data_IF_410837074301
#
_entry.id   IF_410837074301
#
_cell.length_a   1.000
_cell.length_b   1.000
_cell.length_c   1.000
_cell.angle_alpha   90.00
_cell.angle_beta   90.00
_cell.angle_gamma   90.00
#
_symmetry.space_group_name_H-M   'P 1'
#
loop_
_entity.id
_entity.type
_entity.pdbx_description
1 polymer ?
#
# COMPACT_ATOMS: atom_id res chain seq x y z
N UNK A 1 17.86 15.17 -8.20
CA UNK A 1 17.90 13.55 -8.31
C UNK A 1 19.23 13.50 -6.90
N UNK A 2 18.96 12.63 -5.54
CA UNK A 2 19.98 12.15 -4.58
C UNK A 2 20.67 11.08 -4.83
N UNK A 3 21.52 10.61 -5.20
CA UNK A 3 21.95 9.05 -4.89
C UNK A 3 22.21 8.59 -4.03
N UNK A 4 21.66 7.53 -2.88
CA UNK A 4 22.20 7.40 -1.60
C UNK A 4 22.59 6.03 -1.90
N UNK A 5 24.00 5.80 -1.57
CA UNK A 5 24.72 4.40 -1.85
C UNK A 5 24.51 3.41 -1.45
N UNK A 6 22.47 2.45 -1.06
CA UNK A 6 21.94 1.81 -0.29
C UNK A 6 21.00 1.58 -1.02
N UNK A 7 20.87 1.49 -2.28
CA UNK A 7 19.81 1.10 -3.20
C UNK A 7 18.48 1.62 -3.17
N UNK A 8 17.89 2.75 -1.82
CA UNK A 8 16.98 3.00 -1.67
C UNK A 8 16.97 4.18 -2.33
N UNK A 9 15.78 4.37 -3.55
CA UNK A 9 15.52 5.78 -4.00
C UNK A 9 14.35 6.13 -2.93
N UNK A 10 14.98 7.35 -2.46
CA UNK A 10 14.71 8.34 -1.68
C UNK A 10 13.82 9.13 -2.73
N UNK A 11 12.31 8.93 -2.54
CA UNK A 11 11.55 9.37 -3.30
C UNK A 11 10.77 10.90 -2.13
N UNK A 12 10.64 11.86 -2.45
CA UNK A 12 9.60 12.73 -1.55
C UNK A 12 8.57 12.08 -1.69
N UNK A 13 8.15 11.20 -2.30
CA UNK A 13 6.77 10.72 -2.44
C UNK A 13 6.38 9.70 -1.42
N UNK A 14 5.78 10.27 -0.25
CA UNK A 14 4.96 9.55 0.56
C UNK A 14 4.12 8.14 -0.81
N UNK A 15 4.05 7.03 -0.12
CA UNK A 15 3.61 5.71 -0.85
C UNK A 15 2.73 4.86 0.11
N UNK A 16 1.46 5.01 -0.44
CA UNK A 16 0.48 4.17 0.58
C UNK A 16 -0.14 2.89 -0.39
N UNK A 17 -0.31 1.34 -0.21
CA UNK A 17 -0.78 0.46 -0.45
C UNK A 17 -1.67 0.24 -0.08
N UNK A 18 -2.78 0.22 -0.69
CA UNK A 18 -4.18 -0.62 -0.24
C UNK A 18 -4.17 -1.99 -1.38
N UNK A 19 -4.63 -3.08 -0.81
CA UNK A 19 -4.45 -4.39 -1.60
C UNK A 19 -5.85 -5.41 -0.83
N UNK A 20 -6.31 -6.30 -1.70
CA UNK A 20 -7.49 -7.15 -1.18
C UNK A 20 -7.12 -8.41 -0.25
N UNK A 21 -7.62 -8.43 0.46
CA UNK A 21 -7.81 -9.87 1.41
C UNK A 21 -7.20 -11.33 0.49
N UNK A 22 -7.93 -11.36 -0.65
CA UNK A 22 -8.44 -12.18 -1.92
C UNK A 22 -7.04 -12.65 -2.26
N UNK A 23 -6.40 -13.40 -2.10
CA UNK A 23 -4.31 -14.30 -2.00
C UNK A 23 -3.40 -13.79 -0.86
N UNK A 24 -3.61 -15.32 -0.56
CA UNK A 24 -2.80 -15.41 0.98
C UNK A 24 -1.10 -15.44 0.41
N UNK A 25 -0.90 -16.70 -1.03
CA UNK A 25 0.17 -17.04 -1.03
C UNK A 25 1.17 -16.14 -1.42
N UNK A 26 0.76 -14.71 -2.21
CA UNK A 26 1.55 -13.71 -2.57
C UNK A 26 1.99 -12.38 -1.49
N UNK A 27 1.13 -12.99 -0.42
CA UNK A 27 1.25 -12.15 0.86
C UNK A 27 2.51 -11.89 1.49
N UNK A 28 2.82 -13.15 2.27
CA UNK A 28 4.00 -13.12 2.73
C UNK A 28 5.55 -12.20 2.31
N UNK A 29 5.94 -12.84 0.94
CA UNK A 29 6.82 -11.80 1.00
C UNK A 29 6.79 -10.41 0.38
N UNK A 30 5.67 -10.45 -0.03
CA UNK A 30 5.46 -9.05 -0.07
C UNK A 30 4.87 -7.56 0.74
N UNK A 31 4.23 -8.36 2.18
CA UNK A 31 4.30 -7.46 3.14
C UNK A 31 5.54 -7.55 3.78
N UNK A 32 6.50 -8.27 3.87
CA UNK A 32 7.53 -8.11 4.22
C UNK A 32 8.59 -7.45 3.24
N UNK A 33 8.81 -7.40 2.26
CA UNK A 33 9.01 -5.79 1.03
C UNK A 33 8.47 -4.70 1.41
N UNK A 34 7.24 -4.79 2.16
CA UNK A 34 6.29 -3.42 2.72
C UNK A 34 7.12 -3.34 3.96
N UNK A 35 7.19 -3.97 4.83
CA UNK A 35 7.68 -3.63 6.42
C UNK A 35 9.20 -3.35 6.16
N UNK A 36 9.74 -3.88 5.63
CA UNK A 36 11.32 -3.83 5.47
C UNK A 36 11.71 -2.17 4.73
N UNK A 37 10.63 -1.78 3.97
CA UNK A 37 10.86 -1.01 3.32
C UNK A 37 10.32 0.28 3.87
N UNK A 38 9.46 0.03 5.25
CA UNK A 38 9.01 1.48 5.81
C UNK A 38 7.39 1.87 4.95
N UNK A 39 7.06 0.92 4.34
CA UNK A 39 5.80 1.47 4.06
C UNK A 39 4.60 1.68 4.12
N UNK A 40 3.50 2.10 4.19
CA UNK A 40 2.60 2.24 4.57
C UNK A 40 1.39 1.21 3.39
N UNK A 41 0.46 0.18 4.39
CA UNK A 41 -0.49 -0.66 3.56
C UNK A 41 -1.58 -0.84 4.57
N UNK A 42 -2.74 -0.79 3.45
CA UNK A 42 -3.60 -1.55 4.51
C UNK A 42 -4.73 -3.05 3.81
N UNK A 43 -4.61 -4.21 4.28
CA UNK A 43 -5.54 -5.37 3.91
C UNK A 43 -7.01 -4.94 4.13
N UNK A 44 -7.93 -4.72 2.78
CA UNK A 44 -9.14 -4.53 2.68
C UNK A 44 -10.07 -5.51 2.75
N UNK A 45 -11.14 -6.00 3.52
CA UNK A 45 -11.50 -7.39 3.80
C UNK A 45 -12.45 -7.53 2.98
N UNK A 46 -12.96 -8.43 2.53
CA UNK A 46 -13.67 -9.08 1.75
C UNK A 46 -13.77 -9.00 -0.07
N UNK A 47 -12.37 -8.14 0.07
CA UNK A 47 -11.95 -7.79 -1.29
C UNK A 47 -11.06 -8.72 -1.94
N UNK A 48 -10.73 -8.87 -3.37
CA UNK A 48 -9.74 -9.45 -4.08
C UNK A 48 -9.31 -8.47 -5.52
N UNK A 49 -8.88 -9.52 -6.87
CA UNK A 49 -8.43 -8.61 -7.50
C UNK A 49 -8.89 -6.67 -7.80
N UNK A 50 -10.13 -6.45 -7.82
CA UNK A 50 -11.04 -5.53 -8.17
C UNK A 50 -11.06 -4.59 -6.87
N UNK A 51 -10.21 -4.28 -5.62
CA UNK A 51 -10.64 -3.60 -4.50
C UNK A 51 -11.77 -2.21 -4.78
N UNK A 52 -11.20 -1.49 -6.26
CA UNK A 52 -12.04 -0.36 -6.19
C UNK A 52 -13.45 -0.51 -6.54
N UNK A 53 -13.93 -1.70 -7.44
CA UNK A 53 -15.14 -1.73 -7.36
C UNK A 53 -15.85 -2.49 -6.61
N UNK A 54 -15.45 -3.86 -6.25
CA UNK A 54 -15.46 -4.61 -4.51
C UNK A 54 -15.69 -3.80 -3.80
N UNK A 55 -15.09 -2.51 -2.85
CA UNK A 55 -14.96 -1.86 -1.75
C UNK A 55 -14.63 -0.75 -2.06
N UNK A 56 -15.60 0.00 -3.06
CA UNK A 56 -15.39 2.00 -3.24
C UNK A 56 -15.45 2.64 -2.04
N UNK A 57 -16.42 2.62 -1.51
CA UNK A 57 -16.88 3.33 -0.22
C UNK A 57 -15.63 3.06 0.63
N UNK A 58 -15.24 2.27 1.12
CA UNK A 58 -13.77 1.87 2.12
C UNK A 58 -12.56 2.65 1.01
N UNK A 59 -12.60 2.38 0.00
CA UNK A 59 -11.13 2.33 -1.02
C UNK A 59 -11.35 4.07 -0.80
N UNK A 60 -12.25 4.49 -1.37
CA UNK A 60 -12.51 6.09 -1.25
C UNK A 60 -11.77 7.04 0.12
N UNK A 61 -12.37 6.25 1.25
CA UNK A 61 -12.00 6.61 2.33
C UNK A 61 -10.65 6.72 2.86
N UNK A 62 -10.22 5.61 2.36
CA UNK A 62 -8.72 4.91 2.79
C UNK A 62 -7.99 6.64 1.80
N UNK A 63 -8.22 6.63 0.79
CA UNK A 63 -7.22 7.68 -0.37
C UNK A 63 -7.83 9.22 0.51
N UNK A 64 -9.01 9.46 0.76
CA UNK A 64 -9.10 10.51 1.09
C UNK A 64 -8.23 11.07 2.36
N UNK A 65 -8.62 9.80 3.71
CA UNK A 65 -7.54 10.33 4.95
C UNK A 65 -6.33 10.13 4.51
N UNK A 66 -5.62 9.59 3.51
CA UNK A 66 -4.20 9.92 2.98
C UNK A 66 -3.77 10.70 2.66
N UNK A 67 -4.64 11.55 1.83
CA UNK A 67 -4.61 12.82 1.23
C UNK A 67 -4.69 14.19 1.94
N UNK A 68 -5.12 13.49 3.35
CA UNK A 68 -5.70 14.87 4.61
C UNK A 68 -4.59 14.85 5.57
N UNK A 69 -3.62 13.55 5.48
CA UNK A 69 -2.92 13.63 6.69
C UNK A 69 -2.01 14.45 6.07
N UNK A 70 -1.26 15.42 7.24
CA UNK A 70 -0.41 16.12 7.29
C UNK A 70 0.99 15.33 7.29
#
# INVERSE_FOLDING_TARGET
>A
MKVCDRGVFESDRVLYFLMGEHQMNLRGDLMRILDDGGFRYKIIPDAGHGINHERPGIINEEIVQFLLEE
#
